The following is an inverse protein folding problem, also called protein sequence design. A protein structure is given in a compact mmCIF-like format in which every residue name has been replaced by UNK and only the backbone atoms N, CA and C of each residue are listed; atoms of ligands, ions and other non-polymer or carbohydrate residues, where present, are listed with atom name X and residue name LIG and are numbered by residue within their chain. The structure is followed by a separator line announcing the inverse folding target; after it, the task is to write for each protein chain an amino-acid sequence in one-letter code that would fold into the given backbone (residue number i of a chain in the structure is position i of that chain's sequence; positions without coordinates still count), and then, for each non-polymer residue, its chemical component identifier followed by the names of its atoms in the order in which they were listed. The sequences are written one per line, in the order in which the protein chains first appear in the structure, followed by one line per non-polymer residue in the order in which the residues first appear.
data_IF_122082512321
#
_entry.id   IF_122082512321
#
_cell.length_a   1.000
_cell.length_b   1.000
_cell.length_c   1.000
_cell.angle_alpha   90.00
_cell.angle_beta   90.00
_cell.angle_gamma   90.00
#
_symmetry.space_group_name_H-M   'P 1'
#
loop_
_entity.id
_entity.type
_entity.pdbx_description
1 polymer ?
#
# COMPACT_ATOMS: atom_id res chain seq x y z
N UNK A 1 46.94 -31.59 32.03
CA UNK A 1 47.94 -31.10 31.50
C UNK A 1 48.37 -31.50 30.43
N UNK A 2 47.62 -31.89 28.75
CA UNK A 2 48.20 -32.35 27.84
C UNK A 2 48.73 -33.16 27.74
N UNK A 3 48.97 -33.95 26.34
CA UNK A 3 48.42 -33.62 25.22
C UNK A 3 48.20 -35.06 24.39
N UNK A 4 46.81 -35.08 22.89
CA UNK A 4 47.34 -35.81 21.59
C UNK A 4 47.14 -36.73 21.83
N UNK A 5 46.23 -37.32 20.84
CA UNK A 5 46.41 -38.33 19.48
C UNK A 5 46.24 -39.97 19.37
N UNK A 6 44.42 -39.99 19.17
CA UNK A 6 44.57 -41.56 18.52
C UNK A 6 43.22 -42.22 18.00
N UNK A 7 43.11 -42.17 17.18
CA UNK A 7 41.81 -43.34 16.23
C UNK A 7 40.80 -42.85 15.99
N UNK A 8 40.54 -42.99 14.53
CA UNK A 8 39.27 -43.17 13.56
C UNK A 8 38.52 -44.54 14.20
N UNK A 9 37.53 -44.80 13.30
CA UNK A 9 36.25 -45.85 13.08
C UNK A 9 35.47 -45.61 14.12
N UNK A 10 33.96 -45.89 13.59
CA UNK A 10 32.79 -46.30 13.38
C UNK A 10 31.87 -45.94 12.61
N UNK A 11 31.70 -46.34 11.72
CA UNK A 11 30.10 -46.66 10.78
C UNK A 11 29.09 -45.83 10.93
N UNK A 12 28.40 -45.54 9.57
CA UNK A 12 27.47 -45.79 8.97
C UNK A 12 26.84 -45.12 7.76
N UNK A 13 27.45 -45.70 6.56
CA UNK A 13 27.05 -45.51 5.34
C UNK A 13 26.13 -46.86 5.12
N UNK A 14 24.32 -46.43 4.97
CA UNK A 14 23.61 -47.02 4.33
C UNK A 14 21.86 -46.11 4.66
N UNK A 15 21.95 -45.38 3.52
CA UNK A 15 20.88 -44.43 3.60
C UNK A 15 19.58 -44.84 3.75
N UNK A 16 18.73 -43.95 3.79
CA UNK A 16 17.11 -43.82 3.23
C UNK A 16 16.14 -42.20 2.94
N UNK A 17 15.86 -42.28 2.02
CA UNK A 17 15.82 -41.17 1.84
C UNK A 17 14.44 -40.39 2.57
N UNK A 18 14.61 -39.39 3.22
CA UNK A 18 13.54 -38.57 3.49
C UNK A 18 13.56 -37.34 2.78
N UNK A 19 12.41 -36.71 2.65
CA UNK A 19 11.84 -35.56 1.89
C UNK A 19 11.71 -34.44 2.52
N UNK A 20 12.83 -33.78 2.20
CA UNK A 20 13.25 -32.20 3.24
C UNK A 20 12.46 -31.24 2.06
N UNK A 21 11.86 -31.55 1.11
CA UNK A 21 10.66 -30.29 0.67
C UNK A 21 9.60 -29.60 1.03
N UNK A 22 8.88 -29.85 2.52
CA UNK A 22 8.08 -29.77 3.38
C UNK A 22 8.88 -28.61 4.13
N UNK A 23 9.77 -28.38 4.80
CA UNK A 23 10.56 -27.75 5.65
C UNK A 23 10.78 -26.56 5.05
N UNK A 24 11.93 -26.15 4.04
CA UNK A 24 12.09 -25.21 2.79
C UNK A 24 11.32 -24.51 2.55
N UNK A 25 10.06 -24.75 2.37
CA UNK A 25 9.27 -24.29 1.39
C UNK A 25 8.20 -23.44 2.84
N UNK A 26 8.20 -23.76 3.98
CA UNK A 26 7.36 -23.12 5.18
C UNK A 26 8.46 -22.09 5.74
N UNK A 27 9.70 -22.18 5.68
CA UNK A 27 10.79 -21.37 6.14
C UNK A 27 10.85 -19.96 5.20
N UNK A 28 10.98 -20.90 3.57
CA UNK A 28 10.94 -19.55 2.59
C UNK A 28 9.87 -18.21 2.37
N UNK A 29 8.40 -19.18 2.98
CA UNK A 29 7.32 -18.07 2.94
C UNK A 29 7.20 -17.23 4.08
N UNK A 30 8.36 -17.79 5.45
CA UNK A 30 8.32 -16.93 6.40
C UNK A 30 9.69 -16.11 6.17
N UNK A 31 10.64 -16.38 5.41
CA UNK A 31 11.47 -15.38 5.22
C UNK A 31 11.24 -14.27 4.15
N UNK A 32 9.83 -14.24 2.94
CA UNK A 32 9.76 -13.34 2.04
C UNK A 32 8.64 -12.81 2.69
N UNK A 33 7.74 -13.24 3.95
CA UNK A 33 6.72 -12.59 4.00
C UNK A 33 6.35 -11.66 5.61
N UNK A 34 7.67 -12.27 6.23
CA UNK A 34 7.84 -11.52 7.49
C UNK A 34 8.98 -10.21 7.49
N UNK A 35 9.62 -9.68 6.67
CA UNK A 35 10.15 -8.37 6.33
C UNK A 35 10.29 -7.60 5.14
N UNK A 36 9.02 -7.75 4.24
CA UNK A 36 9.27 -7.25 3.23
C UNK A 36 9.21 -5.18 3.23
N UNK A 37 9.92 -4.59 2.48
CA UNK A 37 9.85 -3.47 2.47
C UNK A 37 8.43 -2.86 1.89
N UNK A 38 8.68 -1.70 2.23
CA UNK A 38 6.87 -0.68 1.87
C UNK A 38 6.77 -0.77 0.33
N UNK A 39 8.46 -0.43 -0.17
CA UNK A 39 8.13 -0.75 -1.81
C UNK A 39 8.01 -2.12 -2.28
N UNK A 40 8.31 -3.01 -1.86
CA UNK A 40 8.35 -4.01 -2.28
C UNK A 40 6.37 -4.77 -2.30
N UNK A 41 5.79 -4.19 -1.02
CA UNK A 41 4.55 -4.14 -0.83
C UNK A 41 3.68 -3.92 -1.57
N UNK A 42 3.78 -2.77 -2.47
CA UNK A 42 2.99 -1.84 -3.20
C UNK A 42 3.19 -2.55 -4.67
N UNK A 43 4.40 -2.84 -4.92
CA UNK A 43 4.70 -3.56 -6.08
C UNK A 43 4.46 -4.52 -6.18
N UNK A 44 4.00 -4.87 -5.06
CA UNK A 44 3.37 -6.76 -4.82
C UNK A 44 2.16 -6.83 -5.37
N UNK A 45 1.34 -5.56 -4.61
CA UNK A 45 -0.17 -4.99 -5.33
C UNK A 45 -0.15 -4.48 -6.56
N UNK A 46 0.49 -4.08 -7.10
CA UNK A 46 0.51 -3.75 -8.47
C UNK A 46 0.66 -4.54 -9.09
N UNK A 47 1.61 -5.78 -9.01
CA UNK A 47 1.57 -7.24 -9.38
C UNK A 47 0.07 -7.48 -9.73
N UNK A 48 -0.88 -7.62 -8.58
CA UNK A 48 -1.56 -8.40 -8.26
C UNK A 48 -2.79 -7.73 -8.81
N UNK A 49 -2.81 -6.44 -9.19
CA UNK A 49 -3.55 -5.22 -9.78
C UNK A 49 -3.38 -5.24 -11.67
N UNK A 50 -2.04 -5.89 -12.19
CA UNK A 50 -2.32 -6.33 -13.19
C UNK A 50 -2.37 -7.65 -13.57
N UNK A 51 -2.12 -8.60 -12.75
CA UNK A 51 -3.05 -9.79 -12.88
C UNK A 51 -4.00 -10.35 -12.60
N UNK A 52 -5.13 -9.37 -12.14
CA UNK A 52 -6.31 -9.58 -12.05
C UNK A 52 -6.80 -8.85 -13.22
N UNK A 53 -6.73 -7.46 -13.66
CA UNK A 53 -7.14 -7.04 -14.84
C UNK A 53 -6.89 -7.23 -15.45
N UNK A 54 -5.66 -8.14 -16.03
CA UNK A 54 -5.37 -8.94 -17.33
C UNK A 54 -6.30 -10.11 -17.60
N UNK A 55 -6.43 -10.91 -16.58
CA UNK A 55 -7.54 -11.75 -16.54
C UNK A 55 -8.74 -11.77 -16.50
N UNK A 56 -9.63 -11.01 -15.98
CA UNK A 56 -10.50 -10.05 -16.01
C UNK A 56 -11.25 -9.66 -17.73
N UNK A 57 -10.30 -9.00 -18.32
CA UNK A 57 -10.13 -8.33 -19.64
C UNK A 57 -10.73 -9.26 -20.90
N UNK A 58 -10.56 -10.78 -20.45
CA UNK A 58 -11.03 -11.89 -21.38
C UNK A 58 -12.55 -12.21 -21.22
N UNK A 59 -12.84 -11.96 -20.06
CA UNK A 59 -14.40 -12.15 -19.81
C UNK A 59 -15.22 -10.67 -19.86
N UNK A 60 -14.67 -9.24 -19.91
CA UNK A 60 -14.96 -8.12 -20.09
C UNK A 60 -15.21 -8.07 -21.71
N UNK A 61 -14.36 -8.47 -22.11
CA UNK A 61 -14.04 -8.42 -24.29
C UNK A 61 -15.24 -9.37 -24.51
N UNK A 62 -15.67 -10.53 -23.85
CA UNK A 62 -16.66 -11.21 -24.30
C UNK A 62 -18.22 -10.88 -23.95
N UNK A 63 -18.52 -9.43 -22.72
CA UNK A 63 -19.43 -9.11 -22.79
C UNK A 63 -20.26 -9.60 -21.67
N UNK A 64 -18.96 -10.96 -20.46
CA UNK A 64 -19.60 -11.61 -19.43
C UNK A 64 -19.50 -10.64 -18.41
N UNK A 65 -18.29 -9.77 -18.01
CA UNK A 65 -18.38 -9.15 -16.99
C UNK A 65 -18.66 -7.40 -17.54
N UNK A 66 -18.99 -6.94 -16.62
CA UNK A 66 -19.25 -5.27 -16.45
C UNK A 66 -17.92 -4.76 -16.38
N UNK A 67 -17.63 -3.24 -16.58
CA UNK A 67 -16.06 -2.89 -16.61
C UNK A 67 -16.36 -1.11 -16.58
N UNK A 68 -15.48 -0.49 -15.47
CA UNK A 68 -15.78 0.56 -15.40
C UNK A 68 -13.98 0.98 -15.44
N UNK A 69 -13.99 1.44 -16.27
CA UNK A 69 -12.98 1.91 -16.87
C UNK A 69 -11.90 3.52 -16.16
N UNK A 70 -13.44 4.21 -15.64
CA UNK A 70 -12.94 4.86 -14.32
C UNK A 70 -12.10 4.82 -12.85
N UNK A 71 -13.14 3.91 -12.34
CA UNK A 71 -12.34 2.69 -11.50
C UNK A 71 -11.16 2.02 -11.51
N UNK A 72 -11.06 1.44 -12.76
CA UNK A 72 -9.71 0.87 -12.90
C UNK A 72 -8.46 1.60 -12.75
N UNK A 73 -8.46 2.73 -13.84
CA UNK A 73 -7.29 3.87 -14.17
C UNK A 73 -7.39 4.61 -12.83
N UNK A 74 -8.63 4.93 -11.82
CA UNK A 74 -8.23 5.96 -11.01
C UNK A 74 -7.96 5.11 -9.72
N UNK A 75 -7.97 3.61 -9.73
CA UNK A 75 -7.21 2.90 -8.56
C UNK A 75 -5.81 2.83 -9.30
N UNK A 76 -5.37 2.51 -10.27
CA UNK A 76 -4.38 2.54 -10.85
C UNK A 76 -3.19 4.07 -10.87
N UNK A 77 -3.84 5.07 -10.82
CA UNK A 77 -3.56 6.50 -10.58
C UNK A 77 -3.33 6.30 -9.01
N UNK A 78 -3.51 5.79 -8.26
CA UNK A 78 -3.59 6.07 -6.59
C UNK A 78 -2.79 4.94 -5.88
N UNK A 79 -2.38 3.65 -6.92
CA UNK A 79 -1.34 2.88 -6.58
C UNK A 79 -0.04 3.11 -6.61
N UNK A 80 0.38 3.58 -8.31
CA UNK A 80 1.03 4.56 -8.71
C UNK A 80 1.55 6.24 -7.69
N UNK A 81 0.79 6.51 -7.51
CA UNK A 81 1.05 7.29 -6.25
C UNK A 81 1.46 7.62 -5.39
N UNK A 82 1.00 6.25 -4.58
CA UNK A 82 1.29 5.77 -3.27
C UNK A 82 2.90 5.66 -3.38
N UNK A 83 3.46 4.95 -4.53
CA UNK A 83 4.49 4.81 -4.89
C UNK A 83 5.12 6.23 -4.61
N UNK A 84 4.73 7.48 -5.58
CA UNK A 84 5.42 8.52 -5.42
C UNK A 84 5.43 9.26 -3.81
N UNK A 85 4.47 9.11 -3.26
CA UNK A 85 4.41 9.93 -2.08
C UNK A 85 5.46 9.06 -0.35
N UNK A 86 5.16 7.83 -0.72
CA UNK A 86 6.16 6.95 0.48
C UNK A 86 7.56 6.57 0.01
N UNK A 87 7.56 6.70 -1.20
CA UNK A 87 9.13 6.35 -1.52
C UNK A 87 10.25 7.28 -1.98
N UNK A 88 9.06 8.77 -2.29
CA UNK A 88 10.15 9.90 -2.99
C UNK A 88 10.01 9.50 -4.50
N UNK A 89 10.53 8.20 -4.76
CA UNK A 89 11.02 7.85 -6.28
C UNK A 89 9.51 8.29 -7.20
N UNK A 90 9.78 9.16 -8.50
CA UNK A 90 8.78 9.21 -9.36
C UNK A 90 9.16 8.22 -10.56
N UNK A 91 8.01 7.92 -10.96
CA UNK A 91 8.21 7.03 -12.31
C UNK A 91 8.86 7.19 -13.38
N UNK A 92 8.91 8.46 -13.05
CA UNK A 92 10.47 9.04 -14.33
C UNK A 92 12.02 9.29 -12.81
N UNK A 93 12.22 8.17 -12.03
CA UNK A 93 13.33 7.49 -11.49
C UNK A 93 13.58 8.34 -10.20
N UNK A 94 14.71 8.05 -9.70
CA UNK A 94 15.11 9.00 -8.64
C UNK A 94 15.48 10.32 -8.26
N UNK A 95 14.30 10.84 -8.10
CA UNK A 95 14.20 11.82 -7.68
C UNK A 95 13.88 12.20 -6.15
N UNK A 96 14.80 12.86 -5.58
CA UNK A 96 15.11 13.00 -3.78
C UNK A 96 13.25 13.47 -3.51
N UNK A 97 12.72 12.60 -2.48
CA UNK A 97 12.05 12.93 -1.72
C UNK A 97 11.78 14.62 -1.52
N UNK A 98 10.97 15.35 -2.49
CA UNK A 98 10.62 16.95 -2.25
C UNK A 98 9.72 17.31 -2.37
N UNK A 99 9.25 18.51 -1.86
CA UNK A 99 7.54 18.57 -1.36
C UNK A 99 6.95 18.79 -2.61
N UNK A 100 7.82 19.01 -3.79
CA UNK A 100 7.48 19.10 -5.38
C UNK A 100 6.45 17.76 -5.41
N UNK A 101 7.76 16.74 -5.47
CA UNK A 101 7.31 15.48 -5.66
C UNK A 101 6.30 15.02 -4.92
N UNK A 102 5.59 15.03 -3.85
CA UNK A 102 4.70 14.86 -2.72
C UNK A 102 3.05 15.37 -3.35
N UNK A 103 3.40 16.84 -3.17
CA UNK A 103 2.31 17.69 -3.81
C UNK A 103 1.98 17.19 -5.12
N UNK A 104 2.55 16.56 -6.53
CA UNK A 104 2.30 15.82 -7.62
C UNK A 104 1.66 14.80 -7.11
N UNK A 105 2.02 13.90 -6.16
CA UNK A 105 1.56 12.50 -6.10
C UNK A 105 0.05 12.47 -5.30
N UNK A 106 -0.05 13.64 -4.20
CA UNK A 106 -1.33 14.38 -3.71
C UNK A 106 -2.64 14.32 -4.56
N UNK A 107 -2.03 14.80 -5.74
CA UNK A 107 -2.90 15.37 -6.55
C UNK A 107 -3.20 14.70 -7.68
N UNK A 108 -2.21 13.43 -7.56
CA UNK A 108 -2.38 12.29 -8.50
C UNK A 108 -3.40 11.78 -8.01
N UNK A 109 -3.59 11.09 -6.61
CA UNK A 109 -3.97 10.58 -5.33
C UNK A 109 -5.77 10.94 -5.59
N UNK A 110 -5.63 12.01 -5.71
CA UNK A 110 -6.86 13.31 -5.80
C UNK A 110 -7.71 12.65 -6.89
N UNK A 111 -6.86 12.95 -8.31
CA UNK A 111 -8.03 12.89 -9.15
C UNK A 111 -8.22 11.76 -9.59
N UNK A 112 -7.26 10.26 -9.46
CA UNK A 112 -7.44 8.75 -8.78
C UNK A 112 -9.10 8.33 -7.98
N UNK A 113 -8.80 8.98 -6.88
CA UNK A 113 -10.12 8.76 -6.19
C UNK A 113 -11.23 9.52 -6.67
N UNK A 114 -11.12 10.71 -7.00
CA UNK A 114 -12.05 11.42 -7.68
C UNK A 114 -12.82 10.67 -9.37
N UNK A 115 -11.75 9.54 -9.71
CA UNK A 115 -12.34 8.84 -10.68
C UNK A 115 -12.80 7.36 -10.65
N UNK A 116 -11.98 6.98 -9.52
CA UNK A 116 -12.79 6.01 -8.96
C UNK A 116 -13.89 6.37 -8.29
N UNK A 117 -15.20 6.95 -7.87
CA UNK A 117 -15.91 7.56 -7.01
C UNK A 117 -17.20 8.03 -8.16
N UNK A 118 -16.48 9.14 -8.89
CA UNK A 118 -17.33 9.72 -9.85
C UNK A 118 -17.46 8.84 -11.73
N UNK A 119 -18.45 8.33 -11.60
CA UNK A 119 -18.43 7.20 -12.80
C UNK A 119 -18.64 8.48 -14.09
N UNK A 120 -17.89 8.28 -15.44
CA UNK A 120 -18.47 8.37 -16.45
C UNK A 120 -17.61 9.78 -17.14
N UNK A 121 -17.15 10.98 -16.17
CA UNK A 121 -16.81 12.41 -16.17
C UNK A 121 -15.38 12.19 -16.61
N UNK A 122 -14.14 11.25 -15.85
CA UNK A 122 -12.96 11.45 -15.92
C UNK A 122 -12.52 10.44 -16.87
N UNK A 123 -13.11 9.42 -16.95
CA UNK A 123 -12.83 8.11 -17.94
C UNK A 123 -11.59 8.07 -19.15
N UNK A 124 -11.34 9.45 -20.15
CA UNK A 124 -10.57 9.77 -20.95
C UNK A 124 -9.64 10.38 -20.11
N UNK A 125 -9.30 11.16 -18.92
CA UNK A 125 -8.55 12.02 -18.52
C UNK A 125 -7.77 11.08 -17.68
N UNK A 126 -7.97 9.78 -16.68
CA UNK A 126 -7.36 9.47 -16.47
C UNK A 126 -6.72 7.96 -16.69
N UNK A 127 -7.51 7.66 -18.03
CA UNK A 127 -6.36 6.70 -19.11
C UNK A 127 -5.53 7.58 -19.61
N UNK A 128 -5.72 8.81 -19.98
CA UNK A 128 -4.51 9.12 -20.65
C UNK A 128 -3.13 9.36 -19.19
N UNK A 129 -4.07 10.02 -18.48
CA UNK A 129 -2.89 10.59 -17.19
C UNK A 129 -2.21 9.13 -17.12
N UNK A 130 -2.78 7.87 -16.84
CA UNK A 130 -2.17 6.39 -16.49
C UNK A 130 -0.91 6.05 -17.77
N UNK A 131 -1.64 5.95 -18.58
CA UNK A 131 -1.30 6.05 -20.17
C UNK A 131 0.40 6.88 -20.29
N UNK A 132 0.37 7.95 -19.81
CA UNK A 132 1.63 9.00 -19.92
C UNK A 132 2.36 8.57 -19.10
N UNK A 133 1.87 8.31 -17.67
CA UNK A 133 2.98 7.46 -16.55
C UNK A 133 3.36 6.44 -17.05
N UNK A 134 2.90 5.56 -17.60
CA UNK A 134 3.44 3.94 -17.63
C UNK A 134 4.66 4.49 -19.19
N UNK A 135 4.31 5.07 -20.04
CA UNK A 135 4.71 5.43 -20.87
C UNK A 135 6.14 6.39 -20.88
N UNK A 136 5.97 7.29 -20.25
CA UNK A 136 7.07 8.05 -19.93
C UNK A 136 7.98 7.71 -18.53
N UNK A 137 7.66 7.29 -17.60
CA UNK A 137 8.07 6.24 -16.31
C UNK A 137 8.58 5.31 -17.44
N UNK A 138 7.86 4.10 -17.96
CA UNK A 138 8.63 2.78 -18.70
C UNK A 138 10.14 3.71 -19.31
N UNK A 139 9.89 4.63 -19.92
CA UNK A 139 11.48 4.78 -21.22
C UNK A 139 12.36 5.84 -19.77
N UNK A 140 11.81 6.33 -18.94
CA UNK A 140 12.88 7.20 -18.35
C UNK A 140 13.34 6.38 -17.59
N UNK A 141 13.01 5.15 -17.04
CA UNK A 141 14.03 4.43 -16.13
C UNK A 141 14.86 3.40 -16.54
N UNK A 142 14.13 2.78 -17.99
CA UNK A 142 15.02 1.90 -18.93
C UNK A 142 16.01 3.19 -19.18
N UNK A 143 16.15 4.57 -19.44
CA UNK A 143 16.85 5.25 -19.86
C UNK A 143 18.08 5.50 -18.80
N UNK A 144 17.44 5.63 -17.48
CA UNK A 144 18.11 5.87 -16.20
C UNK A 144 19.20 4.26 -16.33
N UNK A 145 18.70 2.95 -16.29
CA UNK A 145 19.37 1.84 -16.00
C UNK A 145 20.55 1.72 -17.04
N UNK A 146 20.46 2.21 -18.27
CA UNK A 146 21.45 2.42 -19.30
C UNK A 146 22.51 3.57 -19.37
N UNK A 147 22.04 4.48 -19.07
CA UNK A 147 22.84 6.06 -18.86
C UNK A 147 23.45 6.14 -17.75
N UNK A 148 22.99 5.83 -16.67
CA UNK A 148 23.55 6.11 -15.16
C UNK A 148 25.17 5.42 -14.75
N UNK A 149 26.00 5.96 -15.28
CA UNK A 149 27.39 5.63 -15.30
C UNK A 149 28.02 4.22 -15.03
N UNK A 150 27.40 3.34 -16.13
CA UNK A 150 27.43 1.70 -16.24
C UNK A 150 26.62 0.98 -15.16
N UNK A 151 25.78 1.53 -14.80
CA UNK A 151 25.24 0.83 -13.17
C UNK A 151 25.06 -0.67 -13.77
N UNK A 152 24.28 -0.84 -14.80
CA UNK A 152 23.51 -1.53 -15.91
C UNK A 152 24.94 -2.99 -16.06
N UNK A 153 25.94 -2.19 -16.57
CA UNK A 153 27.30 -3.08 -17.19
C UNK A 153 28.31 -3.64 -15.59
N UNK A 154 27.88 -2.77 -14.77
CA UNK A 154 28.38 -3.29 -13.33
C UNK A 154 27.48 -4.24 -12.56
N UNK A 155 26.48 -4.50 -12.77
CA UNK A 155 25.10 -5.40 -12.11
C UNK A 155 25.44 -6.74 -12.55
N UNK A 156 25.84 -5.84 -14.16
CA UNK A 156 25.46 -7.61 -14.66
C UNK A 156 26.73 -8.39 -15.08
N UNK A 157 27.44 -7.37 -14.63
CA UNK A 157 29.40 -8.43 -14.36
C UNK A 157 29.48 -9.31 -13.25
N UNK A 158 28.45 -8.64 -12.10
CA UNK A 158 28.42 -9.59 -10.74
C UNK A 158 27.39 -10.77 -11.08
N UNK A 159 28.10 -12.00 -11.21
CA UNK A 159 26.68 -13.26 -11.28
C UNK A 159 25.93 -13.38 -10.04
N UNK A 160 25.05 -13.55 -10.39
CA UNK A 160 23.89 -13.42 -9.21
C UNK A 160 22.53 -13.02 -9.26
N UNK A 161 22.12 -12.43 -8.01
CA UNK A 161 20.84 -11.98 -8.13
C UNK A 161 20.43 -10.56 -8.43
N UNK A 162 21.89 -9.91 -8.92
CA UNK A 162 21.73 -8.46 -9.46
C UNK A 162 21.79 -8.09 -10.98
N UNK A 163 22.15 -9.55 -11.17
CA UNK A 163 22.32 -10.00 -12.73
C UNK A 163 20.47 -9.79 -13.14
N UNK A 164 20.05 -10.82 -12.35
CA UNK A 164 18.45 -10.61 -12.28
C UNK A 164 17.20 -10.16 -11.85
N UNK A 165 17.88 -8.99 -11.33
CA UNK A 165 17.09 -7.95 -10.84
C UNK A 165 17.54 -6.73 -11.52
N UNK A 166 18.32 -6.70 -12.80
CA UNK A 166 18.57 -5.86 -14.26
C UNK A 166 18.21 -6.38 -14.92
N UNK A 167 17.90 -7.64 -15.35
CA UNK A 167 16.56 -8.14 -16.63
C UNK A 167 15.53 -8.03 -16.34
N UNK A 168 15.07 -8.47 -14.97
CA UNK A 168 13.61 -8.17 -14.52
C UNK A 168 13.31 -6.53 -14.44
N UNK A 169 13.86 -6.06 -14.04
CA UNK A 169 14.07 -3.97 -13.94
C UNK A 169 13.93 -3.50 -16.10
N UNK A 170 14.53 -3.95 -16.47
CA UNK A 170 14.72 -3.45 -17.90
C UNK A 170 13.37 -4.40 -18.78
N UNK A 171 12.86 -6.09 -18.27
CA UNK A 171 11.60 -6.52 -19.20
C UNK A 171 10.32 -5.60 -18.43
N UNK A 172 10.56 -5.03 -17.34
CA UNK A 172 9.13 -4.14 -16.15
C UNK A 172 8.99 -2.69 -16.84
N UNK A 173 10.00 -2.13 -17.08
CA UNK A 173 10.22 -1.09 -18.17
C UNK A 173 10.37 -0.76 -19.70
N UNK A 174 10.51 -2.10 -20.67
CA UNK A 174 10.02 -2.24 -21.67
C UNK A 174 8.67 -2.64 -21.79
N UNK A 175 7.87 -3.16 -20.93
CA UNK A 175 6.88 -3.24 -20.91
C UNK A 175 5.69 -2.52 -20.77
N UNK A 176 6.18 -1.43 -19.88
CA UNK A 176 5.36 -0.31 -18.94
C UNK A 176 5.42 0.68 -20.30
N UNK A 177 6.15 0.83 -21.01
CA UNK A 177 6.34 1.82 -22.11
C UNK A 177 5.23 1.03 -23.51
N UNK A 178 5.38 -0.13 -23.65
CA UNK A 178 4.53 -0.65 -24.29
C UNK A 178 2.83 -0.53 -23.99
N UNK A 179 2.83 -0.79 -22.42
CA UNK A 179 1.74 -1.08 -22.29
C UNK A 179 0.77 0.71 -22.23
N UNK A 180 1.72 1.69 -21.54
CA UNK A 180 1.42 2.66 -21.81
C UNK A 180 1.12 3.36 -23.30
N UNK A 181 1.93 2.87 -24.23
CA UNK A 181 1.05 3.25 -25.95
C UNK A 181 -0.46 2.94 -25.93
N UNK A 182 -0.26 1.40 -25.72
CA UNK A 182 -1.57 0.82 -25.83
C UNK A 182 -2.97 1.92 -24.63
N UNK A 183 -2.55 2.28 -23.99
CA UNK A 183 -3.26 3.27 -23.18
C UNK A 183 -3.39 4.15 -23.62
N UNK A 184 -2.56 4.95 -24.25
CA UNK A 184 -2.89 6.12 -24.72
C UNK A 184 -3.73 6.15 -26.24
N UNK A 185 -3.27 4.96 -26.97
CA UNK A 185 -4.10 5.26 -28.07
C UNK A 185 -4.58 3.50 -28.36
N UNK A 186 -6.25 4.21 -28.00
CA UNK A 186 -7.33 2.52 -27.92
C UNK A 186 -7.23 2.48 -28.91
N UNK A 187 -7.33 0.97 -29.35
CA UNK A 187 -6.96 0.45 -30.80
C UNK A 187 -6.14 -0.14 -31.31
N UNK A 188 -5.17 0.30 -31.00
CA UNK A 188 -3.50 -0.06 -31.85
C UNK A 188 -3.51 -1.73 -31.45
N UNK A 189 -3.69 -1.91 -29.82
CA UNK A 189 -3.71 -3.72 -30.31
C UNK A 189 -4.91 -4.18 -29.42
N UNK A 190 -4.68 -5.36 -30.01
CA UNK A 190 -6.27 -6.30 -30.20
C UNK A 190 -6.40 -6.59 -28.16
N UNK A 191 -7.58 -6.43 -27.92
CA UNK A 191 -7.94 -6.90 -26.99
C UNK A 191 -7.50 -7.92 -25.66
N UNK A 192 -7.03 -8.96 -26.67
CA UNK A 192 -6.50 -10.07 -25.72
C UNK A 192 -5.22 -10.12 -25.85
N UNK A 193 -4.44 -9.35 -26.74
CA UNK A 193 -3.57 -9.13 -27.02
C UNK A 193 -3.02 -8.23 -25.63
N UNK A 194 -3.47 -7.21 -25.27
CA UNK A 194 -3.68 -6.15 -24.40
C UNK A 194 -3.89 -6.89 -22.82
N UNK A 195 -4.83 -8.06 -22.48
CA UNK A 195 -4.92 -8.92 -21.46
C UNK A 195 -3.43 -9.84 -21.56
N UNK A 196 -3.07 -10.48 -22.31
CA UNK A 196 -2.34 -11.25 -22.51
C UNK A 196 -0.28 -10.44 -21.67
N UNK A 197 -0.45 -9.31 -22.29
CA UNK A 197 0.66 -7.86 -22.20
C UNK A 197 0.73 -7.80 -20.47
N UNK A 198 -0.36 -7.57 -19.78
CA UNK A 198 -0.88 -7.35 -18.66
C UNK A 198 -0.49 -8.01 -17.44
N UNK A 199 -1.04 -9.37 -18.01
CA UNK A 199 -0.55 -10.63 -17.24
C UNK A 199 0.99 -11.10 -16.95
N UNK A 200 1.73 -11.08 -18.16
CA UNK A 200 3.27 -10.90 -18.40
C UNK A 200 3.56 -10.00 -17.81
N UNK A 201 2.78 -8.52 -18.06
CA UNK A 201 3.49 -7.32 -17.09
C UNK A 201 3.86 -7.90 -15.39
N UNK A 202 2.60 -8.44 -14.71
CA UNK A 202 2.19 -8.31 -13.38
C UNK A 202 3.07 -9.76 -12.87
N UNK A 203 3.51 -10.54 -14.10
CA UNK A 203 5.05 -11.86 -13.52
C UNK A 203 5.97 -10.98 -13.43
N UNK A 204 6.37 -10.05 -14.24
CA UNK A 204 7.76 -9.39 -14.10
C UNK A 204 8.10 -8.92 -12.78
N UNK A 205 6.31 -8.24 -12.53
CA UNK A 205 5.99 -7.20 -11.35
C UNK A 205 6.79 -8.12 -10.39
N UNK A 206 6.13 -9.27 -10.02
CA UNK A 206 6.16 -10.39 -8.94
C UNK A 206 7.67 -10.83 -8.83
N UNK A 207 7.85 -11.38 -9.97
CA UNK A 207 9.70 -11.41 -9.86
C UNK A 207 10.39 -10.29 -9.55
N UNK A 208 10.39 -9.18 -10.07
CA UNK A 208 11.02 -7.94 -9.41
C UNK A 208 10.76 -7.93 -8.29
N UNK A 209 9.55 -7.57 -7.79
CA UNK A 209 9.75 -7.70 -5.93
C UNK A 209 10.22 -8.93 -5.31
N UNK A 210 10.07 -9.58 -5.74
CA UNK A 210 11.24 -11.02 -5.00
C UNK A 210 12.88 -10.56 -5.25
N UNK A 211 12.84 -10.15 -6.50
CA UNK A 211 14.25 -10.06 -6.56
C UNK A 211 14.92 -8.50 -6.01
N UNK A 212 13.56 -7.53 -5.47
CA UNK A 212 14.45 -6.55 -4.83
C UNK A 212 14.22 -6.65 -3.06
N UNK A 213 13.64 -7.58 -3.23
CA UNK A 213 13.59 -8.26 -1.30
C UNK A 213 15.23 -8.82 -1.40
N UNK A 214 15.23 -9.92 -2.42
CA UNK A 214 16.59 -10.73 -2.21
C UNK A 214 17.86 -10.21 -2.07
N UNK A 215 17.68 -8.75 -2.52
CA UNK A 215 18.50 -7.76 -2.92
C UNK A 215 18.43 -7.27 -1.34
N UNK A 216 18.02 -6.82 -1.08
CA UNK A 216 17.61 -5.81 0.34
C UNK A 216 17.66 -6.93 1.80
N UNK A 217 18.03 -7.95 1.63
CA UNK A 217 17.96 -8.56 2.60
C UNK A 217 19.84 -9.35 2.67
N UNK A 218 20.38 -9.64 0.95
CA UNK A 218 21.32 -9.87 1.11
C UNK A 218 22.71 -8.75 1.08
N UNK A 219 22.68 -7.57 0.55
CA UNK A 219 23.00 -5.82 0.38
C UNK A 219 22.37 -5.06 1.45
N UNK A 220 21.76 -5.12 2.52
CA UNK A 220 21.52 -4.34 3.63
C UNK A 220 22.17 -3.27 3.26
N UNK A 221 21.43 -1.76 2.80
CA UNK A 221 21.81 -0.89 2.64
C UNK A 221 22.47 -0.28 3.36
N UNK A 222 24.29 -0.14 2.90
CA UNK A 222 24.49 1.06 3.12
C UNK A 222 24.83 2.59 2.86
N UNK A 223 23.65 2.87 2.16
CA UNK A 223 23.12 3.50 1.23
C UNK A 223 23.34 4.99 2.24
N UNK A 224 22.51 4.59 3.62
CA UNK A 224 22.33 5.54 5.32
C UNK A 224 23.78 6.21 5.73
N UNK A 225 24.96 5.73 5.20
CA UNK A 225 26.00 6.44 5.56
C UNK A 225 26.87 6.92 4.58
N UNK A 226 26.87 7.22 3.31
CA UNK A 226 27.63 7.50 1.94
C UNK A 226 26.65 8.88 1.89
N UNK A 227 25.52 9.05 1.84
CA UNK A 227 24.64 9.77 1.84
C UNK A 227 24.45 11.32 2.31
N UNK A 228 24.76 11.20 3.79
CA UNK A 228 24.53 12.43 4.69
C UNK A 228 26.03 13.41 4.92
N UNK A 229 26.90 13.06 3.85
CA UNK A 229 28.23 13.72 4.26
C UNK A 229 27.89 14.75 3.43
N UNK A 230 27.09 15.35 2.29
CA UNK A 230 26.65 15.87 1.52
C UNK A 230 25.76 17.17 1.81
N UNK A 231 25.26 17.35 2.97
CA UNK A 231 24.68 18.39 3.41
C UNK A 231 25.38 19.82 3.67
N UNK A 232 25.11 20.77 2.53
CA UNK A 232 25.53 21.80 2.88
C UNK A 232 24.34 22.63 2.06
N UNK A 233 23.53 24.13 2.57
CA UNK A 233 22.67 24.63 2.32
C UNK A 233 22.25 24.31 0.41
N UNK A 234 20.70 24.26 0.73
CA UNK A 234 20.19 25.17 -0.08
C UNK A 234 18.57 25.41 0.32
N UNK A 235 17.54 25.94 -0.41
CA UNK A 235 16.21 26.62 0.46
C UNK A 235 15.32 25.61 0.31
N UNK A 236 14.41 25.64 1.68
CA UNK A 236 12.87 24.77 2.38
C UNK A 236 12.25 24.48 1.04
N UNK A 237 12.31 24.85 -0.18
CA UNK A 237 11.69 23.91 -0.97
C UNK A 237 12.08 22.90 -1.80
N UNK A 238 13.18 21.92 -1.67
CA UNK A 238 14.22 21.43 -2.20
C UNK A 238 14.74 20.59 -0.55
N UNK A 239 14.29 20.76 0.98
CA UNK A 239 14.68 20.22 1.45
C UNK A 239 13.92 18.91 1.41
N UNK A 240 14.78 17.83 1.98
CA UNK A 240 14.18 16.55 2.29
C UNK A 240 13.03 16.40 3.94
N UNK A 241 11.92 15.75 2.94
CA UNK A 241 10.65 15.81 3.59
C UNK A 241 11.07 14.08 4.25
N UNK A 242 11.59 14.32 5.55
CA UNK A 242 11.66 13.63 6.76
C UNK A 242 10.23 13.03 7.00
N UNK A 243 9.61 12.95 6.98
CA UNK A 243 7.73 12.32 7.29
C UNK A 243 7.53 10.88 7.06
N UNK A 244 7.65 10.34 8.46
CA UNK A 244 7.24 9.13 8.90
C UNK A 244 6.72 8.38 7.83
N UNK A 245 7.18 6.71 7.57
CA UNK A 245 6.18 5.89 6.64
C UNK A 245 5.08 5.74 6.96
N UNK A 246 4.44 5.91 7.79
CA UNK A 246 3.05 5.66 8.68
C UNK A 246 2.27 6.84 8.29
N UNK A 247 2.55 8.12 8.56
CA UNK A 247 2.36 9.08 8.23
C UNK A 247 2.33 9.90 6.50
N UNK A 248 3.13 9.00 6.10
CA UNK A 248 2.80 9.23 4.40
C UNK A 248 1.64 8.33 3.46
N UNK A 249 1.16 7.38 4.83
CA UNK A 249 -0.20 6.46 4.33
C UNK A 249 -1.08 6.89 5.12
N UNK A 250 -1.22 7.40 5.63
CA UNK A 250 -2.36 8.14 6.93
C UNK A 250 -2.74 9.07 6.38
N UNK A 251 -2.40 10.17 5.65
CA UNK A 251 -2.50 11.42 5.03
C UNK A 251 -3.24 11.19 3.65
N UNK A 252 -3.01 9.76 2.60
CA UNK A 252 -4.13 9.53 1.69
C UNK A 252 -5.21 9.00 1.86
N UNK A 253 -4.88 8.52 3.09
CA UNK A 253 -6.51 7.57 3.64
C UNK A 253 -6.93 8.64 4.83
N UNK A 254 -6.71 9.79 5.28
CA UNK A 254 -7.35 10.89 5.87
C UNK A 254 -7.70 11.67 4.78
N UNK A 255 -7.03 12.19 3.98
CA UNK A 255 -7.97 12.39 2.34
C UNK A 255 -8.91 12.03 1.65
N UNK A 256 -8.75 10.51 1.72
CA UNK A 256 -9.70 9.67 1.31
C UNK A 256 -11.02 10.17 1.45
N UNK A 257 -10.98 10.03 2.69
CA UNK A 257 -12.24 10.12 3.94
C UNK A 257 -12.57 11.61 3.96
N UNK A 258 -12.04 12.93 4.11
CA UNK A 258 -12.18 13.95 3.90
C UNK A 258 -12.65 14.19 2.44
N UNK A 259 -12.09 13.83 1.17
CA UNK A 259 -12.75 13.80 -0.29
C UNK A 259 -13.88 13.00 -0.22
N UNK A 260 -13.87 11.87 0.15
CA UNK A 260 -15.48 11.17 0.07
C UNK A 260 -16.55 11.58 1.12
N UNK A 261 -16.10 12.16 1.78
CA UNK A 261 -17.42 13.15 2.50
C UNK A 261 -17.88 14.36 2.22
N UNK A 262 -16.86 15.33 1.55
CA UNK A 262 -17.13 16.28 1.07
C UNK A 262 -18.09 15.54 -0.47
N UNK A 263 -17.82 14.66 -1.42
CA UNK A 263 -18.29 14.27 -1.99
C UNK A 263 -20.06 13.32 -1.92
N UNK A 264 -19.52 12.78 -0.65
CA UNK A 264 -21.37 12.49 0.03
C UNK A 264 -22.54 13.88 -0.60
N UNK A 265 -22.02 14.77 -0.22
CA UNK A 265 -22.90 16.04 0.05
C UNK A 265 -23.73 15.94 -1.52
N UNK A 266 -23.21 16.48 -2.93
CA UNK A 266 -24.11 16.43 -4.02
C UNK A 266 -24.58 15.22 -4.45
N UNK A 267 -23.82 13.92 -3.59
CA UNK A 267 -24.34 12.51 -4.40
C UNK A 267 -25.64 12.61 -3.52
N UNK A 268 -25.81 12.88 -2.47
CA UNK A 268 -27.23 12.40 -1.32
C UNK A 268 -28.24 13.65 -2.34
N UNK A 269 -28.05 14.89 -2.45
CA UNK A 269 -28.84 15.80 -3.38
C UNK A 269 -29.05 15.49 -4.19
N UNK A 270 -28.53 14.34 -5.36
CA UNK A 270 -28.89 13.72 -6.55
C UNK A 270 -28.18 14.56 -8.00
N UNK A 271 -27.35 15.19 -7.30
CA UNK A 271 -26.65 16.14 -8.58
C UNK A 271 -25.28 15.45 -9.50
N UNK A 272 -24.85 14.59 -8.74
CA UNK A 272 -23.96 13.66 -9.52
C UNK A 272 -24.18 12.19 -9.37
N UNK A 273 -23.72 11.38 -9.98
CA UNK A 273 -23.68 9.76 -9.89
C UNK A 273 -22.29 9.07 -9.03
N UNK A 274 -22.78 8.12 -8.29
CA UNK A 274 -21.59 7.85 -7.62
C UNK A 274 -21.44 5.98 -8.00
N UNK A 275 -20.20 5.47 -7.25
CA UNK A 275 -19.66 3.99 -7.58
C UNK A 275 -19.29 3.81 -6.39
N UNK A 276 -19.92 2.88 -5.88
CA UNK A 276 -19.37 2.54 -4.35
C UNK A 276 -18.97 1.72 -4.62
N UNK A 277 -18.81 0.60 -5.68
CA UNK A 277 -17.60 -0.46 -5.71
C UNK A 277 -16.48 0.14 -6.17
N UNK A 278 -16.03 1.42 -6.47
CA UNK A 278 -15.01 2.16 -6.65
C UNK A 278 -14.25 2.62 -5.61
N UNK A 279 -15.59 3.06 -4.40
CA UNK A 279 -15.28 3.64 -3.05
C UNK A 279 -14.70 2.72 -2.03
N UNK A 280 -15.53 1.26 -2.45
CA UNK A 280 -15.29 0.01 -1.65
C UNK A 280 -14.20 -0.85 -1.79
N UNK A 281 -13.82 -0.78 -2.89
CA UNK A 281 -12.61 -1.41 -3.37
C UNK A 281 -10.81 -0.65 -3.16
N UNK A 282 -11.36 0.46 -3.28
CA UNK A 282 -10.29 1.29 -3.14
C UNK A 282 -9.74 1.32 -1.54
N UNK A 283 -10.99 1.25 -0.59
CA UNK A 283 -10.96 0.94 0.89
C UNK A 283 -9.98 -0.01 0.83
N UNK A 284 -10.34 -1.30 0.30
CA UNK A 284 -9.93 -2.60 0.24
C UNK A 284 -8.40 -2.74 0.24
N UNK A 285 -8.41 -2.31 -1.10
CA UNK A 285 -7.04 -2.31 -1.51
C UNK A 285 -5.64 -1.33 -0.27
N UNK A 286 -6.48 -0.15 -0.31
CA UNK A 286 -5.78 0.56 0.90
C UNK A 286 -5.72 0.18 2.46
N UNK A 287 -6.54 -0.71 3.08
CA UNK A 287 -5.92 -1.81 4.32
C UNK A 287 -5.45 -2.57 4.10
N UNK A 288 -5.74 -3.39 2.29
CA UNK A 288 -4.41 -4.44 2.02
C UNK A 288 -2.89 -3.62 2.07
N UNK A 289 -2.89 -2.68 1.83
CA UNK A 289 -1.71 -1.94 2.11
C UNK A 289 -0.97 -1.91 3.46
N UNK A 290 -2.51 -1.02 3.98
CA UNK A 290 -1.67 -0.96 5.78
C UNK A 290 -1.32 -2.60 6.56
N UNK A 291 -1.75 -3.66 6.09
CA UNK A 291 -1.63 -4.44 6.71
C UNK A 291 -0.07 -5.66 5.99
N UNK A 292 -0.36 -5.16 5.22
CA UNK A 292 0.89 -5.88 4.73
C UNK A 292 2.37 -5.55 4.80
N UNK A 293 1.85 -3.72 4.74
CA UNK A 293 3.37 -3.13 4.92
C UNK A 293 3.64 -3.09 6.28
N UNK A 294 2.39 -2.26 6.95
CA UNK A 294 2.43 -1.67 8.60
C UNK A 294 2.46 -2.87 9.41
N UNK A 295 1.38 -3.82 9.05
CA UNK A 295 0.93 -4.68 10.00
C UNK A 295 -0.64 -4.06 10.69
N UNK A 296 -0.95 -3.01 9.96
CA UNK A 296 -1.91 -2.47 10.79
C UNK A 296 -3.07 -3.25 10.67
N UNK A 297 -4.25 -3.87 11.20
CA UNK A 297 -5.40 -4.31 11.00
C UNK A 297 -6.33 -3.22 11.67
N UNK A 298 -7.61 -3.59 11.02
CA UNK A 298 -8.85 -2.76 11.31
C UNK A 298 -8.94 -3.13 13.52
N UNK A 299 -8.63 -4.48 13.91
CA UNK A 299 -8.25 -4.96 15.00
C UNK A 299 -6.96 -4.17 15.82
N UNK A 300 -6.64 -3.35 15.55
CA UNK A 300 -5.59 -2.93 15.85
C UNK A 300 -4.02 -3.33 15.14
N UNK A 301 -2.63 -3.09 15.81
CA UNK A 301 -1.94 -3.75 15.41
C UNK A 301 -1.54 -4.97 15.62
N UNK A 302 -1.13 -5.61 14.23
CA UNK A 302 -0.74 -7.45 15.12
C UNK A 302 0.65 -7.48 14.12
N UNK A 303 1.58 -8.32 14.70
CA UNK A 303 2.93 -8.24 14.42
C UNK A 303 2.88 -8.92 12.67
N UNK A 304 3.47 -8.42 12.14
CA UNK A 304 3.54 -8.98 10.67
C UNK A 304 4.15 -10.12 10.92
N UNK A 305 3.10 -11.11 9.30
CA UNK A 305 3.16 -12.70 9.67
C UNK A 305 2.69 -13.15 8.12
N UNK A 306 3.08 -14.29 7.91
CA UNK A 306 2.32 -14.84 6.38
C UNK A 306 1.37 -15.05 6.54
N UNK A 307 0.55 -14.90 7.37
CA UNK A 307 -1.17 -15.26 7.44
C UNK A 307 -1.56 -14.18 7.19
N UNK A 308 -1.34 -13.01 8.09
CA UNK A 308 -1.71 -11.51 7.88
C UNK A 308 -1.56 -11.07 6.89
N UNK A 309 -0.44 -11.30 5.27
CA UNK A 309 0.27 -11.25 4.45
C UNK A 309 -1.19 -11.92 3.24
N UNK A 310 -1.24 -13.15 3.61
CA UNK A 310 -2.33 -13.93 2.69
C UNK A 310 -3.59 -13.04 3.00
N UNK A 311 -3.83 -12.85 3.95
CA UNK A 311 -5.51 -11.71 4.46
C UNK A 311 -5.23 -10.48 3.32
N UNK A 312 -3.34 -9.96 3.67
CA UNK A 312 -3.67 -8.37 2.62
C UNK A 312 -4.09 -8.96 0.96
N UNK A 313 -3.43 -9.99 0.48
CA UNK A 313 -3.60 -10.30 -1.01
C UNK A 313 -5.04 -10.66 -1.27
N UNK A 314 -5.47 -11.20 0.06
CA UNK A 314 -7.52 -11.95 -0.87
C UNK A 314 -7.80 -9.97 -0.43
N UNK A 315 -7.55 -9.57 0.25
CA UNK A 315 -8.32 -8.20 0.65
C UNK A 315 -7.92 -7.32 -0.80
N UNK A 316 -6.59 -7.05 -0.70
CA UNK A 316 -5.99 -6.34 -2.30
C UNK A 316 -6.99 -7.08 -3.30
N UNK A 317 -6.81 -8.43 -3.73
CA UNK A 317 -7.41 -8.82 -4.69
C UNK A 317 -8.83 -8.77 -5.13
N UNK A 318 -9.76 -8.77 -3.73
CA UNK A 318 -11.63 -8.36 -3.97
C UNK A 318 -11.28 -6.51 -3.93
N UNK A 319 -10.33 -6.05 -3.40
CA UNK A 319 -10.77 -4.77 -3.93
C UNK A 319 -10.64 -4.39 -5.28
N UNK A 320 -9.51 -4.61 -5.89
CA UNK A 320 -8.90 -4.43 -7.21
C UNK A 320 -10.48 -5.10 -8.09
N UNK A 321 -11.16 -6.31 -7.73
CA UNK A 321 -12.09 -7.27 -8.51
C UNK A 321 -13.35 -5.99 -8.34
N UNK A 322 -13.65 -5.03 -7.14
CA UNK A 322 -14.71 -4.78 -7.02
C UNK A 322 -14.47 -3.39 -7.89
N UNK A 323 -13.23 -2.51 -7.93
CA UNK A 323 -13.07 -1.10 -8.68
C UNK A 323 -12.87 -1.24 -10.55
N UNK A 324 -12.80 -2.98 -10.34
CA UNK A 324 -12.65 -3.18 -12.42
C UNK A 324 -14.18 -3.49 -12.97
N UNK A 325 -15.51 -5.07 -11.77
CA UNK A 325 -16.03 -5.35 -12.24
C UNK A 325 -16.97 -5.09 -10.87
N UNK A 326 -18.18 -3.65 -11.76
CA UNK A 326 -18.71 -3.47 -10.85
C UNK A 326 -20.12 -4.21 -10.61
N UNK A 327 -20.70 -3.84 -9.10
CA UNK A 327 -21.98 -4.60 -8.93
C UNK A 327 -21.66 -6.70 -8.10
N UNK A 328 -21.09 -6.24 -8.64
CA UNK A 328 -20.80 -8.44 -8.25
C UNK A 328 -20.68 -7.91 -6.35
N UNK A 329 -19.59 -7.94 -6.33
CA UNK A 329 -19.25 -7.79 -5.34
C UNK A 329 -19.30 -6.82 -4.07
N UNK A 330 -20.24 -6.06 -4.14
CA UNK A 330 -20.45 -4.93 -3.71
C UNK A 330 -20.91 -5.06 -2.23
N UNK A 331 -21.88 -6.13 -2.25
CA UNK A 331 -22.39 -6.54 -0.95
C UNK A 331 -21.72 -7.39 0.02
N UNK A 332 -21.00 -8.19 -0.18
CA UNK A 332 -19.91 -9.00 0.45
C UNK A 332 -19.03 -7.90 0.87
N UNK A 333 -18.57 -6.80 0.10
CA UNK A 333 -17.49 -5.56 0.64
C UNK A 333 -17.89 -5.13 1.76
N UNK A 334 -19.27 -4.60 1.51
CA UNK A 334 -19.51 -3.26 2.04
C UNK A 334 -20.09 -4.18 3.69
N UNK A 335 -20.94 -5.60 3.56
CA UNK A 335 -20.66 -6.50 5.07
C UNK A 335 -19.35 -6.55 5.64
N UNK A 336 -17.86 -6.67 4.99
CA UNK A 336 -17.08 -6.96 5.50
C UNK A 336 -16.21 -5.83 5.77
N UNK A 337 -16.15 -5.02 4.84
CA UNK A 337 -16.03 -3.21 5.37
C UNK A 337 -16.66 -3.03 6.63
N UNK A 338 -17.73 -3.26 6.67
CA UNK A 338 -18.93 -2.50 8.02
C UNK A 338 -18.62 -3.43 9.30
N UNK A 339 -18.79 -5.30 8.79
CA UNK A 339 -17.94 -5.92 10.27
C UNK A 339 -16.39 -5.11 10.82
N UNK A 340 -15.79 -5.45 9.62
CA UNK A 340 -14.31 -5.12 10.49
C UNK A 340 -14.60 -3.75 11.16
N UNK A 341 -14.82 -2.57 10.51
CA UNK A 341 -15.20 -1.66 11.25
C UNK A 341 -15.78 -1.67 12.94
N UNK A 342 -17.10 -2.59 13.00
CA UNK A 342 -17.62 -2.47 13.79
C UNK A 342 -16.35 -3.24 15.23
N UNK A 343 -16.01 -4.38 14.55
CA UNK A 343 -15.10 -5.32 15.00
C UNK A 343 -13.83 -4.63 15.77
N UNK A 344 -13.56 -3.89 14.51
CA UNK A 344 -11.89 -3.08 14.87
C UNK A 344 -12.37 -2.15 16.05
N UNK A 345 -13.54 -1.20 16.39
CA UNK A 345 -13.77 -0.13 16.89
C UNK A 345 -14.10 -0.78 18.68
N UNK A 346 -14.57 -2.04 18.66
CA UNK A 346 -14.91 -2.62 19.57
C UNK A 346 -13.76 -2.73 20.39
N UNK A 347 -12.86 -3.98 19.57
CA UNK A 347 -11.88 -4.29 20.23
C UNK A 347 -10.81 -3.38 20.87
N UNK A 348 -10.51 -2.53 20.08
CA UNK A 348 -9.73 -1.27 20.35
C UNK A 348 -10.25 -0.58 21.30
N UNK A 349 -11.87 -0.18 22.24
CA UNK A 349 -11.74 0.28 23.10
C UNK A 349 -12.11 -0.68 24.33
N UNK A 350 -12.72 -1.82 24.08
CA UNK A 350 -12.22 -3.16 25.15
C UNK A 350 -10.45 -2.83 25.92
N UNK A 351 -9.58 -3.13 24.93
CA UNK A 351 -8.55 -2.77 25.26
C UNK A 351 -7.93 -1.64 26.02
N UNK A 352 -8.47 -0.82 25.79
CA UNK A 352 -8.50 0.61 26.24
C UNK A 352 -9.06 0.59 28.00
N UNK A 353 -10.02 -0.08 27.82
CA UNK A 353 -11.34 0.34 29.37
C UNK A 353 -11.06 -1.15 29.86
N UNK A 354 -10.93 -2.05 29.12
CA UNK A 354 -10.73 -3.20 29.98
C UNK A 354 -9.92 -3.69 31.23
N UNK A 355 -9.02 -3.03 31.21
CA UNK A 355 -8.24 -2.73 32.61
C UNK A 355 -8.40 -2.10 33.20
N UNK A 356 -9.09 -1.22 33.43
CA UNK A 356 -9.91 -0.16 34.35
C UNK A 356 -11.23 -0.57 34.87
N UNK A 357 -11.98 -1.41 33.88
CA UNK A 357 -12.88 -2.05 34.49
C UNK A 357 -12.55 -3.47 35.04
N UNK A 358 -12.15 -4.24 34.58
CA UNK A 358 -11.32 -5.53 35.74
C UNK A 358 -10.92 -4.92 37.12
N UNK A 359 -9.66 -4.17 36.51
CA UNK A 359 -8.60 -3.63 37.60
C UNK A 359 -9.36 -2.56 39.17
N UNK A 360 -10.64 -2.04 38.77
CA UNK A 360 -11.81 -1.50 39.48
C UNK A 360 -11.51 -1.88 41.42
N UNK A 361 -10.97 -2.75 41.66
CA UNK A 361 -11.15 -2.74 43.07
C UNK A 361 -9.20 -2.86 43.43
N UNK A 362 -8.70 -2.71 42.58
CA UNK A 362 -6.60 -3.07 42.72
C UNK A 362 -5.94 -1.71 42.31
N UNK A 363 -6.22 -0.41 42.90
CA UNK A 363 -5.12 0.29 42.33
C UNK A 363 -5.07 1.84 43.19
N UNK A 364 -4.71 1.54 44.21
CA UNK A 364 -3.80 2.96 44.98
C UNK A 364 -2.50 2.85 44.09
N UNK A 365 -2.61 3.53 43.27
CA UNK A 365 -0.73 3.47 42.74
C UNK A 365 -0.78 4.87 41.61
N UNK A 366 -0.42 5.91 42.03
CA UNK A 366 0.52 6.71 41.55
C UNK A 366 0.09 7.27 40.52
N UNK A 367 -0.89 8.28 40.97
CA UNK A 367 -1.54 9.86 39.72
C UNK A 367 0.23 10.24 39.07
N UNK A 368 0.56 9.87 38.56
CA UNK A 368 1.50 10.91 37.32
C UNK A 368 0.87 11.69 37.01
N UNK A 369 1.31 12.67 36.61
CA UNK A 369 -0.14 13.53 35.43
C UNK A 369 0.72 13.47 34.08
N UNK A 370 -0.23 12.67 33.53
CA UNK A 370 -0.47 11.71 31.87
C UNK A 370 -0.02 13.10 31.24
N UNK A 371 0.90 13.41 30.54
CA UNK A 371 1.39 14.55 29.79
C UNK A 371 -0.11 14.91 28.74
N UNK A 372 -0.62 16.16 28.20
CA UNK A 372 -1.43 16.62 27.77
C UNK A 372 -1.54 16.30 25.87
N UNK A 373 -0.91 16.12 25.21
CA UNK A 373 -0.48 15.48 24.65
C UNK A 373 -1.09 13.74 24.26
N UNK A 374 -0.83 13.07 25.17
CA UNK A 374 -1.45 12.05 25.68
C UNK A 374 -2.40 11.95 25.65
N UNK A 375 -2.87 12.58 26.49
CA UNK A 375 -4.18 12.77 27.11
C UNK A 375 -5.20 13.35 25.59
N UNK A 376 -4.61 13.95 24.90
CA UNK A 376 -5.66 14.61 23.56
C UNK A 376 -5.82 13.19 22.33
N UNK A 377 -4.87 12.57 22.09
CA UNK A 377 -4.28 11.45 21.49
C UNK A 377 -5.54 10.59 22.12
N UNK A 378 -5.39 10.24 23.24
CA UNK A 378 -6.66 8.94 24.10
C UNK A 378 -8.04 9.57 23.76
N UNK A 379 -7.95 11.37 23.80
CA UNK A 379 -9.23 11.34 23.43
C UNK A 379 -9.72 11.34 21.83
N UNK A 380 -9.38 11.48 21.37
CA UNK A 380 -9.23 11.46 19.33
C UNK A 380 -9.36 10.18 19.00
N UNK A 381 -8.50 9.04 19.46
CA UNK A 381 -8.77 7.61 19.91
C UNK A 381 -10.23 7.08 20.21
N UNK A 382 -10.74 7.37 21.06
CA UNK A 382 -11.77 7.16 21.63
C UNK A 382 -12.80 7.53 20.43
N UNK A 383 -12.69 8.89 20.38
CA UNK A 383 -13.64 9.00 19.09
C UNK A 383 -13.77 8.91 17.99
N UNK A 384 -12.41 8.17 17.62
CA UNK A 384 -12.26 7.36 16.09
C UNK A 384 -13.04 6.17 16.15
N UNK A 385 -12.83 5.76 16.99
CA UNK A 385 -13.49 4.25 17.48
C UNK A 385 -14.99 4.03 17.65
N UNK A 386 -15.86 5.26 18.14
CA UNK A 386 -16.60 5.36 18.05
C UNK A 386 -17.71 5.56 16.71
N UNK A 387 -16.85 6.53 15.98
CA UNK A 387 -17.23 6.95 14.75
C UNK A 387 -16.48 5.38 13.74
N UNK A 388 -15.32 4.90 13.81
CA UNK A 388 -15.34 3.79 13.30
C UNK A 388 -16.58 2.38 13.65
N UNK A 389 -17.31 2.18 14.96
CA UNK A 389 -18.88 1.54 14.66
C UNK A 389 -19.76 2.00 14.32
N UNK A 390 -19.80 3.31 14.70
CA UNK A 390 -21.47 4.27 13.59
C UNK A 390 -21.31 3.61 12.14
N UNK A 391 -19.71 4.16 11.33
CA UNK A 391 -19.85 3.84 9.95
C UNK A 391 -19.82 2.53 9.96
N UNK A 392 -19.58 1.52 10.51
CA UNK A 392 -19.63 0.39 10.42
C UNK A 392 -21.04 -0.21 10.53
N UNK A 393 -21.86 -0.04 11.53
CA UNK A 393 -23.06 -0.44 11.49
C UNK A 393 -24.51 0.35 10.30
N UNK A 394 -23.90 1.58 10.11
CA UNK A 394 -24.53 1.91 8.65
C UNK A 394 -24.41 1.38 7.69
N UNK A 395 -23.27 0.59 7.37
CA UNK A 395 -23.26 -0.37 6.61
C UNK A 395 -24.09 -1.67 6.48
N UNK A 396 -24.31 -1.84 7.58
CA UNK A 396 -25.28 -3.17 7.99
C UNK A 396 -27.39 -2.63 7.56
N UNK A 397 -27.06 -1.47 8.59
CA UNK A 397 -28.41 -0.94 8.26
C UNK A 397 -28.87 0.41 7.34
N UNK A 398 -28.78 0.11 6.41
CA UNK A 398 -29.00 1.38 5.27
C UNK A 398 -30.07 2.16 5.64
N UNK A 399 -30.37 3.10 5.91
CA UNK A 399 -31.22 4.32 5.96
C UNK A 399 -31.43 4.42 7.39
N UNK A 400 -30.95 3.84 8.12
CA UNK A 400 -30.77 4.15 9.79
C UNK A 400 -30.17 6.14 10.20
N UNK A 401 -28.69 5.98 9.26
CA UNK A 401 -28.10 7.11 9.27
C UNK A 401 -28.14 7.52 8.03
N UNK A 402 -28.78 9.14 7.88
CA UNK A 402 -29.05 9.40 6.67
C UNK A 402 -27.84 9.72 6.07
N UNK A 403 -27.74 9.48 4.59
CA UNK A 403 -26.30 9.62 3.57
C UNK A 403 -25.60 11.16 4.40
N UNK A 404 -26.05 12.00 4.73
CA UNK A 404 -25.88 13.57 5.04
C UNK A 404 -24.73 13.40 6.31
N UNK A 405 -25.60 12.72 7.07
CA UNK A 405 -24.83 12.23 8.52
C UNK A 405 -24.00 11.05 7.73
N UNK A 406 -23.38 10.54 7.27
CA UNK A 406 -22.62 9.74 6.94
C UNK A 406 -21.28 10.25 6.01
N UNK A 407 -21.64 11.52 5.31
CA UNK A 407 -20.49 12.50 5.05
C UNK A 407 -20.32 13.12 5.81
N UNK A 408 -20.54 13.44 6.96
CA UNK A 408 -20.49 14.41 8.67
C UNK A 408 -19.34 13.13 8.71
N UNK A 409 -19.82 12.05 9.24
CA UNK A 409 -19.27 11.31 9.85
C UNK A 409 -17.74 11.26 9.48
N UNK A 410 -17.76 11.01 7.79
CA UNK A 410 -16.40 10.57 6.59
C UNK A 410 -15.75 12.30 7.10
N UNK A 411 -16.25 13.17 6.72
CA UNK A 411 -15.32 14.54 6.84
C UNK A 411 -14.65 14.60 8.38
N UNK A 412 -15.42 14.52 10.14
CA UNK A 412 -14.98 14.13 10.91
C UNK A 412 -13.93 13.04 11.01
N UNK A 413 -14.17 12.29 10.62
CA UNK A 413 -12.76 10.79 10.71
C UNK A 413 -11.62 11.52 9.87
N UNK A 414 -11.74 11.67 8.79
CA UNK A 414 -10.44 12.11 8.05
C UNK A 414 -9.72 12.97 8.79
N UNK A 415 -10.59 14.52 9.29
CA UNK A 415 -9.88 15.14 10.42
C UNK A 415 -9.45 14.63 11.31
N UNK A 416 -9.78 13.78 12.02
CA UNK A 416 -9.06 13.50 13.09
C UNK A 416 -8.16 12.38 12.97
N UNK A 417 -8.31 12.02 11.49
CA UNK A 417 -6.88 11.04 11.69
C UNK A 417 -5.67 12.02 11.24
N UNK A 418 -5.89 13.43 10.23
CA UNK A 418 -5.17 14.28 10.25
C UNK A 418 -4.45 14.95 11.57
N UNK A 419 -5.57 14.99 12.36
CA UNK A 419 -4.97 15.63 13.91
C UNK A 419 -4.02 14.83 14.43
N UNK A 420 -4.31 13.17 14.50
CA UNK A 420 -3.90 12.05 14.94
C UNK A 420 -2.25 12.30 14.45
N UNK A 421 -2.04 12.18 12.56
CA UNK A 421 -0.53 12.28 12.38
C UNK A 421 0.23 13.51 12.99
N UNK A 422 -0.60 14.66 12.84
CA UNK A 422 0.25 15.79 13.38
C UNK A 422 0.76 15.57 15.20
N UNK A 423 -0.16 15.06 15.66
CA UNK A 423 0.22 15.03 17.41
C UNK A 423 1.45 13.56 17.50
N UNK A 424 1.46 12.65 16.45
CA UNK A 424 2.46 11.45 16.58
C UNK A 424 4.07 12.40 15.95
N UNK A 425 3.37 13.32 14.94
CA UNK A 425 4.67 14.23 14.24
C UNK A 425 5.77 14.87 15.71
N UNK A 426 4.62 15.78 16.52
CA UNK A 426 4.87 16.16 17.61
C UNK A 426 6.07 15.64 18.67
N UNK A 427 5.42 14.24 18.79
CA UNK A 427 5.88 13.45 19.78
C UNK A 427 7.14 12.87 19.10
N UNK A 428 7.19 12.61 18.26
CA UNK A 428 8.77 11.92 16.94
C UNK A 428 9.76 13.33 17.21
N UNK A 429 9.25 14.50 17.11
CA UNK A 429 10.17 16.21 17.44
C UNK A 429 11.09 16.31 18.80
N UNK A 430 9.33 15.59 19.79
CA UNK A 430 10.23 15.85 21.11
C UNK A 430 10.80 14.53 22.14
N UNK A 431 10.77 13.76 21.06
CA UNK A 431 11.78 12.57 21.88
C UNK A 431 13.16 12.58 20.74
N UNK A 432 13.04 13.39 20.02
CA UNK A 432 14.72 13.25 18.98
C UNK A 432 15.32 14.81 19.70
N UNK A 433 14.38 15.52 20.29
CA UNK A 433 15.57 16.80 20.99
C UNK A 433 15.52 16.53 22.16
N UNK A 434 14.88 15.25 22.75
CA UNK A 434 15.27 14.93 24.30
C UNK A 434 16.74 13.99 24.21
N UNK A 435 16.92 13.34 23.08
CA UNK A 435 18.12 12.63 22.63
C UNK A 435 19.12 13.25 22.20
N UNK A 436 19.15 14.72 22.11
CA UNK A 436 20.25 15.55 21.59
C UNK A 436 20.43 16.51 22.32
N UNK A 437 19.98 16.66 24.00
CA UNK A 437 20.32 17.67 24.90
C UNK A 437 20.63 16.60 26.29
#
# INVERSE_FOLDING_TARGET
MHRNEFRTDVEEETGLGQDDNGGNNIEMKKEFFGDLSFEVVILFIFGIFMLIFGTLLFRIHTGELPYTPDSTYGLFLVIVSLQIIALGRTPFGDIRRSWIVIIIGVCTTAAGMIACFIPGYLSDFVRILAGLMLFFGGISLLLQLFLADGKAKRWLAVPGVLRHLTLACALVYIISAILGIITLLPGIAEDTLTAAILLVYGVCIFYLSFCLHRTNTIYPQEEEKILSESAEKRTLLFSVAAIPLQVAIIIPVGFLLVLLGFLLVPVNLGMIPFSPDGQLGLLMVVMAIQMMALGETPAGECRRSWLLMVIGVVFAGAGIFSCVVPGITTGILTELIGFLNIAGGVILLLKRFGPVLLNRGKQGAENDPIPPVLKNLLIIQTILNFVSISFGASMFLPGIIPGMAIAGILVLNGILIFALASAVLKIDRMQSAEITG
#
